data_IF_587133017228
#
_entry.id   IF_587133017228
#
_cell.length_a   1.000
_cell.length_b   1.000
_cell.length_c   1.000
_cell.angle_alpha   90.00
_cell.angle_beta   90.00
_cell.angle_gamma   90.00
#
_symmetry.space_group_name_H-M   'P 1'
#
loop_
_entity.id
_entity.type
_entity.pdbx_description
1 polymer ?
#
# COMPACT_ATOMS: atom_id res chain seq x y z
N UNK A 1 11.15 0.30 1.11
CA UNK A 1 11.32 1.17 -0.28
C UNK A 1 11.30 2.57 0.13
N UNK A 2 13.17 3.55 -0.49
CA UNK A 2 12.74 4.80 -0.25
C UNK A 2 13.21 5.13 -1.85
N UNK A 3 11.92 5.97 -1.84
CA UNK A 3 11.77 6.49 -3.08
C UNK A 3 13.30 7.62 -3.59
N UNK A 4 13.90 7.65 -4.64
CA UNK A 4 15.21 8.37 -4.95
C UNK A 4 16.19 7.55 -4.70
N UNK A 5 16.40 6.69 -3.99
CA UNK A 5 17.32 5.85 -3.46
C UNK A 5 17.46 4.50 -3.74
N UNK A 6 16.18 3.35 -3.51
CA UNK A 6 15.78 1.72 -4.00
C UNK A 6 16.00 2.12 -5.40
N UNK A 7 16.26 0.70 -5.28
CA UNK A 7 16.35 0.16 -7.22
C UNK A 7 14.62 -0.52 -7.26
N UNK A 8 13.69 -0.11 -7.96
CA UNK A 8 12.55 -0.98 -7.93
C UNK A 8 13.05 -2.44 -8.57
N UNK A 9 14.18 -3.04 -9.29
CA UNK A 9 14.46 -4.29 -9.90
C UNK A 9 14.45 -4.97 -9.23
N UNK A 10 15.34 -5.01 -7.53
CA UNK A 10 15.62 -5.74 -6.74
C UNK A 10 14.73 -5.16 -5.16
N UNK A 11 14.74 -3.94 -5.07
CA UNK A 11 14.18 -3.91 -3.71
C UNK A 11 12.00 -3.54 -3.88
N UNK A 12 11.98 -3.84 -4.53
CA UNK A 12 10.85 -3.80 -4.59
C UNK A 12 10.01 -5.10 -5.37
N UNK A 13 9.22 -5.55 -3.94
CA UNK A 13 8.27 -6.92 -4.43
C UNK A 13 6.87 -6.41 -5.21
N UNK A 14 7.05 -7.07 -6.58
CA UNK A 14 5.54 -6.92 -6.78
C UNK A 14 4.30 -7.32 -6.18
N UNK A 15 4.48 -8.71 -5.24
CA UNK A 15 3.15 -9.53 -4.45
C UNK A 15 4.16 -9.25 -3.14
N UNK A 16 3.15 -8.83 -2.17
CA UNK A 16 2.79 -8.47 -0.76
C UNK A 16 2.32 -9.67 -0.44
N UNK A 17 2.84 -10.59 0.47
CA UNK A 17 1.95 -12.16 0.65
C UNK A 17 2.80 -11.98 2.18
N UNK A 18 2.01 -13.03 2.70
CA UNK A 18 1.45 -12.96 4.10
C UNK A 18 2.64 -14.02 4.22
N UNK A 19 3.32 -14.05 5.83
CA UNK A 19 4.65 -14.45 6.14
C UNK A 19 4.49 -15.84 7.28
N UNK A 20 5.37 -16.48 6.93
CA UNK A 20 5.43 -17.77 7.48
C UNK A 20 5.80 -17.50 9.12
N UNK A 21 5.25 -18.16 10.32
CA UNK A 21 6.16 -17.84 11.24
C UNK A 21 6.08 -19.42 12.15
N UNK A 22 4.92 -20.32 12.23
CA UNK A 22 5.26 -21.93 12.40
C UNK A 22 5.00 -22.70 10.93
N UNK A 23 4.70 -23.83 11.77
CA UNK A 23 4.01 -24.52 10.40
C UNK A 23 2.58 -24.30 10.64
N UNK A 24 2.14 -23.79 9.64
CA UNK A 24 0.98 -23.60 9.28
C UNK A 24 0.20 -22.39 10.00
N UNK A 25 0.96 -21.73 10.70
CA UNK A 25 0.70 -20.50 11.39
C UNK A 25 1.30 -19.41 10.02
N UNK A 26 0.47 -18.32 9.81
CA UNK A 26 0.78 -17.11 8.89
C UNK A 26 0.95 -15.72 9.60
N UNK A 27 1.32 -14.68 9.50
CA UNK A 27 0.88 -13.41 10.03
C UNK A 27 0.93 -12.48 8.78
N UNK A 28 0.54 -10.96 8.99
CA UNK A 28 -0.02 -10.36 8.16
C UNK A 28 1.54 -9.39 8.33
N UNK A 29 1.24 -8.74 6.72
CA UNK A 29 2.52 -8.08 6.38
C UNK A 29 2.66 -5.92 6.40
N UNK A 30 3.72 -5.94 6.66
CA UNK A 30 3.41 -3.61 6.38
C UNK A 30 4.53 -3.74 5.30
N UNK A 31 4.41 -3.54 4.40
CA UNK A 31 5.52 -2.86 3.42
C UNK A 31 5.41 -0.99 3.89
N UNK A 32 6.71 -0.76 4.00
CA UNK A 32 7.28 1.16 4.01
C UNK A 32 7.74 1.42 3.02
N UNK A 33 7.22 2.59 2.13
CA UNK A 33 7.57 3.21 1.14
C UNK A 33 7.44 4.81 2.11
N UNK A 34 9.07 5.13 2.22
CA UNK A 34 9.79 6.01 2.42
C UNK A 34 10.30 7.26 1.38
N UNK A 35 9.54 8.85 2.00
CA UNK A 35 9.86 9.58 0.43
C UNK A 35 10.22 11.05 1.23
N UNK A 36 10.80 11.73 0.69
CA UNK A 36 10.66 13.34 0.97
C UNK A 36 10.33 14.06 0.40
N UNK A 37 9.43 15.19 1.49
CA UNK A 37 8.78 15.95 0.03
C UNK A 37 9.20 17.55 1.17
N UNK A 38 10.19 18.82 0.12
CA UNK A 38 10.49 19.63 0.68
C UNK A 38 9.55 20.48 0.64
N UNK A 39 8.38 20.75 0.57
CA UNK A 39 7.22 21.68 1.06
C UNK A 39 5.84 21.19 0.68
N UNK A 40 5.35 20.91 1.81
CA UNK A 40 3.53 20.60 1.81
C UNK A 40 3.07 21.85 2.16
N UNK A 41 1.87 21.77 0.92
CA UNK A 41 0.78 22.74 0.53
C UNK A 41 -0.23 21.87 1.85
N UNK A 42 0.16 23.24 2.92
CA UNK A 42 -1.07 23.34 4.25
C UNK A 42 -2.29 23.17 3.95
N UNK A 43 -2.93 22.60 4.68
CA UNK A 43 -4.53 22.41 4.74
C UNK A 43 -5.48 22.01 3.03
N UNK A 44 -4.61 21.21 2.37
CA UNK A 44 -4.57 20.65 1.10
C UNK A 44 -4.81 19.53 1.16
N UNK A 45 -4.90 18.49 0.22
CA UNK A 45 -5.14 17.16 -0.03
C UNK A 45 -4.46 16.93 -0.96
N UNK A 46 -3.79 16.02 -0.66
CA UNK A 46 -2.76 15.33 -1.59
C UNK A 46 -3.56 13.87 -2.03
N UNK A 47 -3.42 13.29 -2.93
CA UNK A 47 -4.02 12.04 -3.37
C UNK A 47 -3.42 11.25 -4.19
N UNK A 48 -3.18 9.86 -3.04
CA UNK A 48 -2.50 8.57 -3.26
C UNK A 48 -3.55 7.58 -4.35
N UNK A 49 -2.88 7.66 -5.54
CA UNK A 49 -3.18 6.66 -6.36
C UNK A 49 -2.40 5.18 -6.14
N UNK A 50 -3.45 3.88 -5.83
CA UNK A 50 -2.97 2.67 -5.39
C UNK A 50 -4.08 1.88 -6.56
N UNK A 51 -3.16 1.04 -7.17
CA UNK A 51 -3.64 0.43 -8.48
C UNK A 51 -2.78 -1.43 -7.91
N UNK A 52 -4.02 -2.26 -7.92
CA UNK A 52 -3.77 -3.95 -7.40
C UNK A 52 -3.69 -4.25 -9.13
N UNK A 53 -2.75 -5.07 -9.51
CA UNK A 53 -2.86 -5.79 -10.45
C UNK A 53 -3.82 -6.96 -10.43
N UNK A 54 -3.89 -7.54 -8.94
CA UNK A 54 -4.46 -8.75 -8.04
C UNK A 54 -4.73 -8.80 -6.60
N UNK A 55 -5.81 -9.00 -6.44
CA UNK A 55 -5.45 -9.52 -4.65
C UNK A 55 -6.28 -11.32 -4.64
N UNK A 56 -5.83 -11.71 -3.44
CA UNK A 56 -6.70 -12.82 -2.99
C UNK A 56 -6.62 -12.76 -1.60
N UNK A 57 -7.90 -12.80 -0.96
CA UNK A 57 -8.21 -12.63 0.10
C UNK A 57 -7.35 -12.11 1.19
N UNK A 58 -7.31 -10.65 0.75
CA UNK A 58 -6.63 -9.93 1.18
C UNK A 58 -7.70 -8.54 1.57
N UNK A 59 -7.16 -7.83 3.15
CA UNK A 59 -7.56 -6.24 3.27
C UNK A 59 -5.98 -5.51 3.05
N UNK A 60 -6.00 -4.71 2.24
CA UNK A 60 -4.87 -3.80 2.55
C UNK A 60 -5.71 -2.61 3.11
N UNK A 61 -4.66 -2.23 4.39
CA UNK A 61 -5.02 -0.51 4.88
C UNK A 61 -3.77 0.32 4.88
N UNK A 62 -3.90 1.37 4.65
CA UNK A 62 -2.90 2.40 4.56
C UNK A 62 -2.78 3.29 5.57
N UNK A 63 -1.50 3.35 6.10
CA UNK A 63 -1.25 4.92 7.06
C UNK A 63 -0.33 5.45 6.71
N UNK A 64 0.01 6.77 6.76
CA UNK A 64 0.86 7.32 6.99
C UNK A 64 1.56 8.67 8.10
N UNK A 65 2.64 8.41 8.60
CA UNK A 65 3.77 8.64 9.31
C UNK A 65 3.37 7.82 10.66
N UNK A 66 2.39 7.46 10.61
CA UNK A 66 1.84 6.73 12.21
C UNK A 66 1.49 5.61 11.82
N UNK A 67 2.12 3.70 12.28
CA UNK A 67 1.79 2.90 11.80
C UNK A 67 0.90 2.46 12.94
N UNK A 68 0.55 3.01 14.21
CA UNK A 68 -0.42 2.68 14.73
C UNK A 68 -1.70 3.66 14.51
N UNK A 69 -2.14 4.37 13.86
CA UNK A 69 -2.94 4.84 13.86
C UNK A 69 -4.75 4.14 13.35
N UNK A 70 -5.23 4.70 14.22
CA UNK A 70 -6.46 3.88 14.23
C UNK A 70 -7.49 4.96 14.09
N UNK A 71 -8.84 4.79 13.27
CA UNK A 71 -8.87 3.99 11.87
C UNK A 71 -8.00 4.35 11.16
N UNK A 72 -6.82 3.44 10.31
CA UNK A 72 -6.15 3.51 9.22
C UNK A 72 -6.88 4.67 8.25
N UNK A 73 -6.25 5.41 7.49
CA UNK A 73 -6.41 6.18 6.70
C UNK A 73 -7.20 5.56 5.36
N UNK A 74 -7.51 4.87 5.38
CA UNK A 74 -8.08 3.57 3.91
C UNK A 74 -8.04 2.41 4.51
N UNK A 75 -8.91 1.96 4.24
CA UNK A 75 -8.71 0.34 4.38
C UNK A 75 -9.99 -0.25 2.82
N UNK A 76 -9.37 -1.26 1.70
CA UNK A 76 -9.89 -2.19 0.91
C UNK A 76 -11.39 -2.75 1.78
N UNK A 77 -11.11 -3.48 2.58
CA UNK A 77 -12.02 -4.28 3.08
C UNK A 77 -11.27 -5.66 2.42
N UNK A 78 -12.07 -6.75 3.35
CA UNK A 78 -11.40 -7.58 2.38
C UNK A 78 -11.67 -8.11 0.65
N UNK A 79 -10.82 -7.89 -0.19
CA UNK A 79 -10.91 -7.93 -1.23
C UNK A 79 -10.25 -9.24 -2.10
N UNK A 80 -10.54 -9.68 -3.49
CA UNK A 80 -9.93 -10.39 -3.94
C UNK A 80 -10.49 -11.47 -4.42
N UNK A 81 -10.11 -12.84 -4.90
CA UNK A 81 -10.44 -14.21 -4.63
C UNK A 81 -9.61 -14.64 -6.41
N UNK A 82 -8.93 -14.09 -6.49
CA UNK A 82 -8.33 -14.73 -7.94
C UNK A 82 -7.10 -15.01 -7.61
N UNK A 83 -6.73 -16.61 -7.81
CA UNK A 83 -5.47 -17.05 -7.48
C UNK A 83 -4.42 -16.75 -7.98
N UNK A 84 -4.15 -15.60 -8.70
CA UNK A 84 -2.97 -15.54 -9.57
C UNK A 84 -2.05 -15.03 -8.76
N UNK A 85 -1.41 -15.18 -7.63
CA UNK A 85 -0.32 -15.41 -7.03
C UNK A 85 -0.05 -16.93 -6.87
N UNK A 86 -0.75 -17.75 -6.34
CA UNK A 86 -0.69 -19.20 -6.50
C UNK A 86 -0.29 -19.93 -7.34
N UNK A 87 -0.49 -18.96 -8.48
CA UNK A 87 -0.56 -19.54 -9.97
C UNK A 87 0.82 -19.05 -10.74
N UNK A 88 1.61 -18.73 -9.89
CA UNK A 88 2.82 -17.71 -10.73
C UNK A 88 2.49 -16.37 -11.67
N UNK A 89 1.23 -16.23 -11.74
CA UNK A 89 0.12 -15.05 -12.08
C UNK A 89 1.34 -14.04 -11.90
N UNK A 90 0.80 -12.73 -13.11
CA UNK A 90 1.14 -11.90 -13.14
C UNK A 90 0.24 -10.34 -12.88
N UNK A 91 -1.01 -10.79 -13.20
CA UNK A 91 -2.22 -10.45 -13.32
C UNK A 91 -3.56 -11.10 -12.72
N UNK A 92 -4.46 -10.53 -12.20
CA UNK A 92 -5.81 -11.08 -11.97
C UNK A 92 -6.64 -9.95 -12.46
N UNK A 93 -7.89 -10.08 -11.45
CA UNK A 93 -8.64 -8.73 -10.92
C UNK A 93 -7.99 -7.81 -10.74
N UNK A 94 -8.64 -6.66 -11.63
CA UNK A 94 -7.67 -5.12 -10.81
C UNK A 94 -8.67 -4.62 -10.02
N UNK A 95 -7.42 -3.90 -9.52
CA UNK A 95 -8.11 -3.17 -8.11
C UNK A 95 -7.71 -1.30 -8.52
N UNK A 96 -8.46 -0.45 -8.84
CA UNK A 96 -8.21 0.92 -8.38
C UNK A 96 -8.67 2.09 -7.47
N UNK A 97 -8.17 2.12 -6.79
CA UNK A 97 -8.12 3.12 -5.12
C UNK A 97 -8.04 4.62 -5.52
N UNK A 98 -8.45 5.57 -5.25
CA UNK A 98 -7.91 6.74 -5.03
C UNK A 98 -8.20 7.46 -3.55
N UNK A 99 -7.20 7.45 -2.25
CA UNK A 99 -7.03 8.02 -1.43
C UNK A 99 -6.62 8.99 -1.19
N UNK A 100 -7.41 9.79 -0.15
CA UNK A 100 -6.85 11.14 0.25
C UNK A 100 -6.16 11.15 1.38
N UNK A 101 -4.95 11.98 1.19
CA UNK A 101 -4.07 11.69 2.11
C UNK A 101 -4.26 13.25 2.82
N UNK A 102 -4.46 13.94 3.96
CA UNK A 102 -4.78 15.50 4.12
C UNK A 102 -3.16 15.38 4.68
N UNK A 103 -2.99 17.37 4.34
CA UNK A 103 -2.03 17.32 4.26
C UNK A 103 -1.20 17.51 5.57
N UNK A 104 -2.33 17.81 6.59
CA UNK A 104 -1.45 17.80 8.18
C UNK A 104 -1.43 16.16 8.54
N UNK A 105 -1.61 15.41 7.96
CA UNK A 105 -0.71 13.65 8.04
C UNK A 105 1.19 13.92 7.55
N UNK A 106 0.87 15.03 6.61
CA UNK A 106 2.71 14.99 6.08
C UNK A 106 3.28 16.00 6.92
N UNK A 107 4.76 15.74 6.63
CA UNK A 107 5.56 16.44 6.60
C UNK A 107 7.07 17.39 5.96
N UNK A 108 6.94 18.58 6.00
CA UNK A 108 8.06 19.02 5.46
C UNK A 108 9.77 17.70 5.91
N UNK A 109 9.91 17.18 4.68
CA UNK A 109 11.33 16.39 5.41
C UNK A 109 10.42 14.84 4.76
N UNK A 110 11.38 14.26 5.54
CA UNK A 110 10.87 12.31 5.50
C UNK A 110 9.73 11.92 6.19
N UNK A 111 8.83 11.75 5.06
CA UNK A 111 7.37 11.20 5.30
C UNK A 111 7.15 9.56 4.87
N UNK A 112 6.91 8.36 5.45
CA UNK A 112 6.49 7.07 5.28
C UNK A 112 4.99 7.03 5.30
N UNK A 113 4.75 5.86 3.85
CA UNK A 113 3.15 5.55 4.13
C UNK A 113 3.95 3.97 4.58
N UNK A 114 2.63 3.56 5.01
CA UNK A 114 2.79 1.90 5.37
C UNK A 114 1.58 1.29 4.78
N UNK A 115 1.93 0.43 3.93
CA UNK A 115 0.50 -0.73 3.79
C UNK A 115 0.90 -2.28 4.40
N UNK A 116 -0.16 -1.99 5.32
CA UNK A 116 -0.86 -3.24 5.59
C UNK A 116 -1.34 -4.18 5.44
N UNK A 117 -1.05 -5.60 4.81
CA UNK A 117 -2.11 -6.51 4.30
C UNK A 117 -2.39 -7.88 6.15
N UNK A 118 -3.47 -6.86 6.08
CA UNK A 118 -3.67 -7.77 7.53
C UNK A 118 -4.55 -9.02 7.39
N UNK A 119 -4.85 -9.36 6.41
CA UNK A 119 -5.35 -11.66 6.51
C UNK A 119 -4.01 -12.24 6.63
N UNK A 120 -3.94 -13.35 7.85
CA UNK A 120 -3.14 -14.34 8.02
C UNK A 120 -3.47 -15.63 8.70
N UNK A 121 -5.32 -15.90 8.07
CA UNK A 121 -5.78 -16.76 8.83
C UNK A 121 -6.59 -17.35 7.97
N UNK A 122 -7.04 -19.10 8.16
CA UNK A 122 -7.61 -19.96 7.51
C UNK A 122 -6.83 -20.93 6.41
N UNK A 123 -7.39 -21.77 6.09
CA UNK A 123 -6.49 -22.90 5.49
C UNK A 123 -5.74 -22.19 4.05
N UNK A 124 -5.74 -21.14 3.61
CA UNK A 124 -5.15 -20.57 2.26
C UNK A 124 -4.38 -19.48 2.64
N UNK A 125 -3.69 -19.13 3.98
CA UNK A 125 -2.94 -18.07 4.30
C UNK A 125 -2.20 -18.12 3.90
N UNK A 126 -1.43 -18.82 3.26
CA UNK A 126 0.12 -18.65 2.56
C UNK A 126 -0.14 -18.48 1.02
N UNK A 127 -2.01 -18.01 0.54
CA UNK A 127 -1.51 -18.04 -0.62
C UNK A 127 -2.23 -16.41 -0.08
N UNK A 128 -2.50 -15.91 0.44
CA UNK A 128 -3.34 -14.50 0.90
C UNK A 128 -1.96 -13.93 0.62
N UNK A 129 -2.82 -12.75 -0.40
CA UNK A 129 -1.79 -11.46 -0.84
C UNK A 129 -2.53 -10.45 -1.59
N UNK A 130 -1.28 -9.37 -1.73
CA UNK A 130 -1.52 -8.20 -2.81
C UNK A 130 -0.62 -8.51 -4.13
N UNK A 131 -1.31 -8.18 -5.18
CA UNK A 131 0.17 -7.84 -6.42
C UNK A 131 -0.67 -6.28 -7.30
N UNK A 132 0.57 -5.42 -6.81
CA UNK A 132 1.06 -4.01 -7.00
C UNK A 132 0.90 -4.17 -8.81
N UNK A 133 0.09 -3.53 -9.39
CA UNK A 133 0.95 -2.64 -10.73
C UNK A 133 1.59 -1.19 -10.37
N UNK A 134 0.86 -0.17 -9.92
CA UNK A 134 1.38 0.90 -9.88
C UNK A 134 1.08 1.60 -8.38
N UNK A 135 1.46 2.68 -7.66
CA UNK A 135 1.51 3.81 -6.57
C UNK A 135 2.12 4.78 -7.04
N UNK A 136 1.04 5.85 -7.00
CA UNK A 136 1.90 7.59 -7.31
C UNK A 136 0.98 8.06 -6.25
N UNK A 137 1.58 8.87 -5.35
CA UNK A 137 0.94 10.28 -4.27
C UNK A 137 1.32 11.34 -5.54
N UNK A 138 0.33 12.37 -5.55
CA UNK A 138 0.14 13.30 -6.01
C UNK A 138 0.28 14.90 -5.14
N UNK A 139 0.29 15.66 -5.07
CA UNK A 139 0.39 16.97 -4.56
C UNK A 139 -1.27 17.52 -5.24
N UNK A 140 -1.79 18.22 -4.19
CA UNK A 140 -3.24 19.13 -4.66
C UNK A 140 -2.96 20.02 -6.20
N UNK A 141 -3.92 20.05 -6.49
CA UNK A 141 -4.08 21.25 -8.18
C UNK A 141 -3.70 22.23 -7.52
N UNK A 142 -2.23 22.73 -7.68
CA UNK A 142 -2.20 24.63 -7.83
C UNK A 142 -3.08 25.10 -7.86
N UNK A 143 -3.96 25.74 -6.85
CA UNK A 143 -4.84 26.76 -7.56
C UNK A 143 -3.99 28.18 -8.21
N UNK A 144 -3.59 27.82 -9.36
CA UNK A 144 -2.88 28.91 -10.29
C UNK A 144 -4.09 30.26 -9.98
N UNK A 145 -3.88 31.18 -9.05
CA UNK A 145 -4.50 32.39 -9.11
C UNK A 145 -4.22 33.41 -10.14
N UNK A 146 -4.84 33.19 -11.28
CA UNK A 146 -4.82 34.00 -12.08
C UNK A 146 -5.44 35.48 -11.48
#
# INVERSE_FOLDING_TARGET
YTVGVSDYTKDWFYAQVTRKKNEDIYEGTTWQIKFNLDDVEKDEIYKLRLALASANVSELQVRVNSVKQDPPIFSTGVIGKDYAIGRHGIHGLYWLFNIDVPSLLLFNGDNTIFLTQTMAFGPLARFQGIMYDYIRLEGPDSCSSY
#
